data_IF_179094593150
#
_entry.id   IF_179094593150
#
_cell.length_a   1.000
_cell.length_b   1.000
_cell.length_c   1.000
_cell.angle_alpha   90.00
_cell.angle_beta   90.00
_cell.angle_gamma   90.00
#
_symmetry.space_group_name_H-M   'P 1'
#
loop_
_entity.id
_entity.type
_entity.pdbx_description
1 polymer ?
#
# COMPACT_ATOMS: atom_id res chain seq x y z
N UNK A 1 18.42 20.71 -14.85
CA UNK A 1 17.18 20.66 -16.10
C UNK A 1 15.52 19.97 -15.05
N UNK A 2 14.77 21.00 -15.28
CA UNK A 2 13.67 20.82 -14.98
C UNK A 2 12.69 20.17 -15.92
N UNK A 3 11.35 19.39 -15.38
CA UNK A 3 10.44 18.84 -16.45
C UNK A 3 10.36 20.19 -17.31
N UNK A 4 9.39 19.28 -18.82
CA UNK A 4 8.87 20.50 -19.59
C UNK A 4 7.45 20.35 -19.18
N UNK A 5 6.62 21.76 -19.43
CA UNK A 5 5.54 21.67 -18.93
C UNK A 5 4.38 20.98 -19.77
N UNK A 6 4.69 20.38 -20.83
CA UNK A 6 4.02 18.97 -21.33
C UNK A 6 4.56 17.58 -20.72
N UNK A 7 5.63 17.58 -20.24
CA UNK A 7 6.11 16.60 -19.17
C UNK A 7 5.42 16.36 -18.15
N UNK A 8 5.20 17.64 -17.33
CA UNK A 8 4.60 18.07 -15.92
C UNK A 8 2.93 17.72 -16.37
N UNK A 9 2.39 18.59 -17.11
CA UNK A 9 0.83 17.74 -17.52
C UNK A 9 0.57 16.64 -17.54
N UNK A 10 1.40 15.81 -18.76
CA UNK A 10 1.39 14.40 -18.49
C UNK A 10 1.44 13.43 -17.32
N UNK A 11 2.56 14.00 -16.45
CA UNK A 11 2.38 13.50 -15.00
C UNK A 11 1.44 13.54 -13.65
N UNK A 12 1.12 15.00 -14.19
CA UNK A 12 0.39 15.33 -13.30
C UNK A 12 -1.46 14.45 -13.39
N UNK A 13 -1.72 14.41 -14.59
CA UNK A 13 -3.11 13.75 -15.44
C UNK A 13 -2.71 11.93 -14.94
N UNK A 14 -1.43 11.45 -15.18
CA UNK A 14 -1.19 10.04 -14.73
C UNK A 14 -1.43 9.90 -12.97
N UNK A 15 -1.38 10.67 -12.63
CA UNK A 15 -1.50 10.96 -10.69
C UNK A 15 -2.84 10.55 -10.85
N UNK A 16 -3.53 11.70 -11.14
CA UNK A 16 -4.95 12.16 -11.20
C UNK A 16 -5.57 10.79 -11.13
N UNK A 17 -5.50 10.10 -12.71
CA UNK A 17 -6.25 9.01 -12.94
C UNK A 17 -5.88 7.70 -12.15
N UNK A 18 -4.29 7.73 -12.02
CA UNK A 18 -4.34 6.77 -10.81
C UNK A 18 -4.73 6.48 -9.83
N UNK A 19 -4.48 7.67 -8.95
CA UNK A 19 -5.60 7.54 -7.46
C UNK A 19 -7.03 7.73 -7.29
N UNK A 20 -7.47 7.66 -8.79
CA UNK A 20 -9.14 7.72 -8.95
C UNK A 20 -9.34 6.03 -9.41
N UNK A 21 -8.51 5.40 -10.33
CA UNK A 21 -8.49 3.94 -9.97
C UNK A 21 -7.99 2.90 -9.00
N UNK A 22 -6.69 3.17 -8.10
CA UNK A 22 -7.25 2.96 -7.24
C UNK A 22 -8.04 3.28 -5.66
N UNK A 23 -8.90 4.18 -5.95
CA UNK A 23 -10.09 4.24 -5.14
C UNK A 23 -11.19 3.80 -5.13
N UNK A 24 -11.32 3.40 -6.26
CA UNK A 24 -12.62 2.54 -7.05
C UNK A 24 -12.18 0.86 -6.56
N UNK A 25 -10.56 0.70 -7.19
CA UNK A 25 -10.45 -0.84 -6.82
C UNK A 25 -10.36 -1.07 -5.34
N UNK A 26 -9.95 0.05 -4.69
CA UNK A 26 -10.04 -0.73 -2.97
C UNK A 26 -11.49 -0.86 -2.87
N UNK A 27 -12.23 0.44 -3.21
CA UNK A 27 -13.76 -0.15 -2.72
C UNK A 27 -14.38 -1.07 -3.80
N UNK A 28 -13.80 -1.79 -4.99
CA UNK A 28 -14.37 -2.87 -5.30
C UNK A 28 -13.63 -3.99 -3.94
N UNK A 29 -12.73 -4.18 -3.79
CA UNK A 29 -11.92 -5.21 -2.95
C UNK A 29 -12.32 -5.09 -1.41
N UNK A 30 -13.17 -4.01 -0.77
CA UNK A 30 -13.95 -4.30 -0.30
C UNK A 30 -15.24 -4.41 0.09
N UNK A 31 -16.18 -4.30 -1.04
CA UNK A 31 -16.99 -5.02 -1.18
C UNK A 31 -16.96 -6.82 -1.86
N UNK A 32 -16.23 -7.16 -2.17
CA UNK A 32 -15.63 -8.40 -2.83
C UNK A 32 -15.47 -9.33 -1.48
N UNK A 33 -14.73 -8.35 -0.28
CA UNK A 33 -14.62 -9.39 0.69
C UNK A 33 -15.76 -9.55 1.62
N UNK A 34 -17.01 -8.62 1.43
CA UNK A 34 -18.08 -8.46 2.50
C UNK A 34 -18.87 -9.48 1.64
N UNK A 35 -18.77 -9.52 0.46
CA UNK A 35 -19.33 -10.90 -0.70
C UNK A 35 -19.36 -12.19 -0.21
N UNK A 36 -17.90 -12.32 0.05
CA UNK A 36 -17.34 -13.49 0.41
C UNK A 36 -17.79 -13.82 1.63
N UNK A 37 -17.29 -13.08 2.58
CA UNK A 37 -17.94 -13.23 4.01
C UNK A 37 -19.73 -13.93 4.25
N UNK A 38 -20.42 -13.43 3.34
CA UNK A 38 -21.79 -13.39 3.28
C UNK A 38 -22.02 -14.73 2.57
N UNK A 39 -21.04 -15.28 1.66
CA UNK A 39 -21.04 -16.62 0.86
C UNK A 39 -20.55 -17.74 2.20
N UNK A 40 -19.91 -17.21 2.91
CA UNK A 40 -19.05 -18.39 3.65
C UNK A 40 -19.67 -18.60 4.97
N UNK A 41 -20.77 -17.20 5.50
CA UNK A 41 -21.81 -17.61 6.63
C UNK A 41 -23.25 -18.68 6.16
N UNK A 42 -23.16 -18.97 5.05
CA UNK A 42 -24.65 -19.30 4.51
C UNK A 42 -24.04 -20.59 4.77
N UNK A 43 -25.02 -21.49 5.22
CA UNK A 43 -24.66 -22.81 5.35
C UNK A 43 -25.00 -23.38 4.49
N UNK A 44 -25.28 -23.53 3.61
CA UNK A 44 -25.90 -24.48 2.00
C UNK A 44 -24.72 -23.48 0.81
N UNK A 45 -23.88 -22.84 1.38
CA UNK A 45 -23.43 -22.02 0.20
C UNK A 45 -22.23 -23.51 -0.29
N UNK A 46 -22.02 -23.99 -1.21
CA UNK A 46 -20.66 -25.10 -2.05
C UNK A 46 -19.87 -24.30 -1.78
N UNK A 47 -18.87 -25.29 -1.75
CA UNK A 47 -17.07 -25.19 -2.32
C UNK A 47 -16.54 -23.95 -3.73
N UNK A 48 -17.71 -24.49 -4.80
CA UNK A 48 -17.62 -23.65 -5.78
C UNK A 48 -17.87 -22.30 -5.55
N UNK A 49 -19.02 -21.83 -5.20
CA UNK A 49 -19.55 -20.61 -4.50
C UNK A 49 -18.45 -19.86 -4.07
N UNK A 50 -17.68 -20.62 -2.77
CA UNK A 50 -16.86 -19.81 -2.00
C UNK A 50 -15.58 -19.37 -2.91
N UNK A 51 -15.23 -20.71 -3.62
CA UNK A 51 -13.80 -20.60 -4.23
C UNK A 51 -13.92 -19.50 -5.64
N UNK A 52 -15.11 -19.08 -6.50
CA UNK A 52 -15.68 -18.08 -6.90
C UNK A 52 -15.70 -16.70 -6.74
N UNK A 53 -15.80 -16.53 -5.39
CA UNK A 53 -15.94 -15.29 -4.64
C UNK A 53 -14.46 -14.53 -3.98
N UNK A 54 -13.67 -16.01 -3.62
CA UNK A 54 -12.46 -16.13 -3.15
C UNK A 54 -11.65 -15.56 -4.98
N UNK A 55 -11.53 -16.20 -5.71
CA UNK A 55 -11.20 -15.62 -7.08
C UNK A 55 -11.28 -14.45 -7.64
N UNK A 56 -12.30 -13.95 -7.30
CA UNK A 56 -13.07 -12.52 -7.53
C UNK A 56 -12.36 -11.70 -6.82
N UNK A 57 -12.37 -11.97 -5.40
CA UNK A 57 -11.06 -11.37 -4.50
C UNK A 57 -9.96 -10.75 -4.74
N UNK A 58 -8.96 -12.04 -5.21
CA UNK A 58 -7.63 -12.23 -5.88
C UNK A 58 -8.04 -11.68 -6.58
N UNK A 59 -8.73 -11.64 -7.77
CA UNK A 59 -8.37 -10.97 -9.24
C UNK A 59 -8.51 -9.38 -8.78
N UNK A 60 -9.29 -8.90 -8.17
CA UNK A 60 -9.84 -7.17 -7.79
C UNK A 60 -7.97 -7.28 -7.04
N UNK A 61 -7.84 -7.69 -5.69
CA UNK A 61 -6.25 -7.17 -5.01
C UNK A 61 -5.47 -7.33 -6.28
N UNK A 62 -5.12 -8.46 -7.17
CA UNK A 62 -4.35 -8.24 -8.52
C UNK A 62 -4.34 -6.83 -8.80
N UNK A 63 -5.42 -6.46 -9.61
CA UNK A 63 -5.51 -5.15 -10.42
C UNK A 63 -5.43 -4.37 -10.06
N UNK A 64 -5.53 -4.16 -8.36
CA UNK A 64 -5.32 -3.02 -7.55
C UNK A 64 -3.67 -2.47 -7.27
N UNK A 65 -3.13 -3.85 -7.22
CA UNK A 65 -1.24 -3.96 -7.69
C UNK A 65 -0.83 -3.62 -8.76
N UNK A 66 -1.01 -4.45 -9.32
CA UNK A 66 -0.64 -3.87 -11.00
C UNK A 66 -1.31 -2.52 -11.16
N UNK A 67 -2.27 -1.93 -11.04
CA UNK A 67 -2.90 -0.18 -11.37
C UNK A 67 -1.18 0.69 -10.65
N UNK A 68 -0.47 0.23 -9.69
CA UNK A 68 0.59 0.90 -8.88
C UNK A 68 2.01 0.44 -9.82
N UNK A 69 1.87 -0.64 -10.54
CA UNK A 69 3.02 -1.06 -11.30
C UNK A 69 2.62 -0.20 -12.64
N UNK A 70 1.92 -0.63 -13.52
CA UNK A 70 1.61 0.43 -14.72
C UNK A 70 1.76 2.10 -14.31
N UNK A 71 1.13 2.74 -12.97
CA UNK A 71 1.14 4.05 -13.02
C UNK A 71 2.48 4.27 -13.00
N UNK A 72 3.41 3.64 -12.44
CA UNK A 72 5.35 3.96 -12.26
C UNK A 72 5.81 3.78 -13.54
N UNK A 73 5.43 2.66 -14.47
CA UNK A 73 6.05 2.67 -15.94
C UNK A 73 5.45 3.17 -16.39
N UNK A 74 4.37 4.28 -16.91
CA UNK A 74 4.15 5.13 -17.76
C UNK A 74 4.73 6.39 -17.07
N UNK A 75 4.49 7.06 -15.89
CA UNK A 75 5.43 7.80 -15.37
C UNK A 75 7.03 8.23 -15.96
N UNK A 76 7.65 6.45 -15.46
CA UNK A 76 9.11 6.84 -16.08
C UNK A 76 8.58 7.02 -17.87
N UNK A 77 7.60 6.39 -18.46
CA UNK A 77 7.81 6.80 -19.99
C UNK A 77 7.88 8.04 -20.22
N UNK A 78 7.33 8.71 -19.39
CA UNK A 78 7.01 10.55 -19.63
C UNK A 78 8.67 11.26 -19.83
N UNK A 79 9.48 10.54 -18.65
CA UNK A 79 10.63 10.66 -19.03
C UNK A 79 11.53 10.72 -19.80
N UNK A 80 12.91 11.81 -20.34
CA UNK A 80 13.60 11.41 -20.82
C UNK A 80 14.71 10.33 -20.38
N UNK A 81 15.41 9.65 -21.50
CA UNK A 81 16.33 8.45 -20.86
C UNK A 81 17.37 9.28 -20.05
N UNK A 82 17.97 10.60 -20.32
CA UNK A 82 18.61 11.41 -19.47
C UNK A 82 18.26 11.73 -18.14
N UNK A 83 16.78 12.00 -18.11
CA UNK A 83 16.32 12.69 -16.95
C UNK A 83 15.96 11.03 -16.09
N UNK A 84 15.79 9.83 -16.67
CA UNK A 84 15.45 8.79 -15.62
C UNK A 84 16.73 8.23 -15.01
N UNK A 85 18.24 8.44 -15.83
CA UNK A 85 19.02 7.97 -15.10
C UNK A 85 20.04 8.87 -13.86
N UNK A 86 19.17 10.38 -14.26
CA UNK A 86 19.56 11.08 -12.89
C UNK A 86 18.83 10.27 -11.62
N UNK A 87 17.22 10.30 -11.83
CA UNK A 87 16.73 9.95 -10.64
C UNK A 87 17.18 8.65 -10.09
N UNK A 88 17.31 7.69 -11.14
CA UNK A 88 18.11 6.60 -10.92
C UNK A 88 18.97 6.91 -9.76
N UNK A 89 20.07 7.51 -10.13
CA UNK A 89 21.90 7.73 -9.64
C UNK A 89 21.03 8.55 -7.89
N UNK A 90 19.76 9.24 -7.74
CA UNK A 90 19.51 9.90 -6.79
C UNK A 90 18.85 9.32 -6.00
N UNK A 91 17.67 7.81 -6.50
CA UNK A 91 17.46 7.28 -5.54
C UNK A 91 18.23 6.34 -5.05
N UNK A 92 19.53 5.57 -5.89
CA UNK A 92 19.70 4.88 -5.03
C UNK A 92 21.23 5.76 -4.27
N UNK A 93 21.54 6.83 -4.37
CA UNK A 93 21.97 7.74 -3.53
C UNK A 93 20.77 8.14 -1.76
N UNK A 94 19.84 7.96 -2.32
CA UNK A 94 18.71 8.16 -0.85
C UNK A 94 18.68 6.54 -0.56
N UNK A 95 18.95 5.67 -1.20
CA UNK A 95 18.97 3.88 -0.48
C UNK A 95 20.03 4.04 0.06
N UNK A 96 21.04 4.17 0.19
CA UNK A 96 22.46 3.91 0.41
C UNK A 96 22.78 5.31 1.63
N UNK A 97 22.32 6.27 1.50
CA UNK A 97 22.05 7.02 2.77
C UNK A 97 20.83 7.15 3.64
N UNK A 98 19.75 6.54 3.48
CA UNK A 98 18.24 6.97 3.87
C UNK A 98 18.04 5.43 4.30
N UNK A 99 19.06 4.54 4.66
CA UNK A 99 18.46 3.24 5.34
C UNK A 99 17.78 3.25 6.64
N UNK A 100 17.73 4.33 7.27
CA UNK A 100 16.44 4.44 8.50
C UNK A 100 15.36 5.61 8.60
N UNK A 101 14.91 6.01 7.64
CA UNK A 101 14.19 6.86 7.63
C UNK A 101 12.20 6.17 7.44
N UNK A 102 12.09 5.16 8.04
CA UNK A 102 10.88 4.88 7.73
C UNK A 102 10.71 3.41 8.34
N UNK A 103 10.25 2.90 9.82
CA UNK A 103 9.54 1.70 10.65
C UNK A 103 9.87 1.98 11.97
N UNK A 104 9.78 3.18 12.51
CA UNK A 104 9.98 3.23 14.49
C UNK A 104 9.35 4.27 14.97
N UNK A 105 8.00 4.69 14.54
CA UNK A 105 7.48 5.88 15.06
C UNK A 105 6.27 5.37 16.06
N UNK A 106 6.21 4.04 15.98
CA UNK A 106 5.04 3.78 17.00
C UNK A 106 5.01 3.19 18.10
N UNK A 107 5.91 1.55 17.78
CA UNK A 107 6.21 0.33 18.67
C UNK A 107 6.96 0.98 20.05
N UNK A 108 7.84 1.68 19.55
CA UNK A 108 8.78 2.61 20.75
C UNK A 108 8.07 2.73 22.04
N UNK A 109 6.78 3.81 21.22
CA UNK A 109 6.12 4.55 22.75
C UNK A 109 5.88 3.29 23.65
N UNK A 110 5.24 2.62 23.12
CA UNK A 110 4.10 1.78 24.16
C UNK A 110 4.99 0.76 24.89
N UNK A 111 6.09 0.65 24.46
CA UNK A 111 7.63 -0.39 25.25
C UNK A 111 8.32 0.32 26.42
N UNK A 112 8.18 1.56 26.24
CA UNK A 112 8.73 2.63 27.39
C UNK A 112 7.17 2.96 28.39
N UNK A 113 6.36 3.08 27.90
CA UNK A 113 5.04 3.01 29.13
C UNK A 113 4.97 1.86 29.57
N UNK A 114 4.79 1.10 29.02
CA UNK A 114 4.67 -0.46 30.13
C UNK A 114 5.94 -0.63 31.17
N UNK A 115 7.26 0.15 30.72
CA UNK A 115 8.12 0.33 31.49
C UNK A 115 7.92 1.15 32.70
N UNK A 116 7.16 1.91 32.62
CA UNK A 116 7.07 2.74 33.94
C UNK A 116 5.86 2.78 34.91
N UNK A 117 4.94 1.82 33.87
CA UNK A 117 3.63 1.64 34.96
C UNK A 117 4.34 -0.04 35.83
N UNK A 118 5.11 -0.44 35.75
CA UNK A 118 5.37 -2.09 36.46
C UNK A 118 6.54 -2.14 37.44
N UNK A 119 6.24 -1.05 38.54
CA UNK A 119 6.84 -1.20 40.23
C UNK A 119 5.61 -0.51 40.71
N UNK A 120 4.28 -1.33 40.97
CA UNK A 120 3.74 -0.94 42.24
C UNK A 120 3.71 -2.52 43.06
N UNK A 121 4.23 -1.86 44.15
CA UNK A 121 4.49 -2.48 45.52
C UNK A 121 3.91 -4.34 45.97
N UNK A 122 4.63 -5.48 45.44
CA UNK A 122 3.66 -6.53 46.24
C UNK A 122 4.49 -6.64 47.56
N UNK A 123 3.81 -6.04 48.21
CA UNK A 123 5.02 -6.46 49.97
C UNK A 123 3.63 -6.67 50.80
N UNK A 124 4.06 -8.49 51.29
CA UNK A 124 3.53 -9.01 52.35
C UNK A 124 2.57 -9.49 53.08
N UNK A 125 2.39 -10.68 53.23
CA UNK A 125 1.86 -11.52 53.89
C UNK A 125 1.92 -10.77 55.69
N UNK A 126 0.74 -10.81 56.24
CA UNK A 126 0.25 -11.63 57.48
C UNK A 126 -1.13 -11.50 57.30
#
# INVERSE_FOLDING_TARGET
MSLTDEQERKLRTLKVNYKKDRITLKAEVELASIDLHEVLKKEKSGLADIEAEFNKLHALKTKLYMASIKAKRDAKATLSEEQRARMDKIHERIKSHGGNMGHSGDYSKYKKMKKHMGHGTGGHMK
#
